data_IF_338305409902
#
_entry.id   IF_338305409902
#
_cell.length_a   1.000
_cell.length_b   1.000
_cell.length_c   1.000
_cell.angle_alpha   90.00
_cell.angle_beta   90.00
_cell.angle_gamma   90.00
#
_symmetry.space_group_name_H-M   'P 1'
#
loop_
_entity.id
_entity.type
_entity.pdbx_description
1 polymer ?
#
# COMPACT_ATOMS: atom_id res chain seq x y z
N UNK A 1 0.75 -6.82 -37.45
CA UNK A 1 1.89 -5.70 -37.22
C UNK A 1 1.49 -5.90 -35.30
N UNK A 2 1.78 -7.17 -35.03
CA UNK A 2 1.10 -6.79 -33.40
C UNK A 2 2.17 -7.72 -32.06
N UNK A 3 3.92 -7.47 -32.68
CA UNK A 3 4.96 -8.16 -32.41
C UNK A 3 5.86 -6.90 -32.15
N UNK A 4 5.68 -6.00 -31.27
CA UNK A 4 6.78 -5.08 -31.05
C UNK A 4 6.45 -3.89 -29.53
N UNK A 5 6.37 -4.85 -28.76
CA UNK A 5 6.20 -5.08 -27.25
C UNK A 5 7.29 -5.92 -26.90
N UNK A 6 8.22 -6.21 -26.28
CA UNK A 6 8.98 -6.72 -25.57
C UNK A 6 8.68 -6.93 -24.33
N UNK A 7 7.98 -7.89 -24.18
CA UNK A 7 8.38 -9.03 -22.51
C UNK A 7 7.71 -7.66 -21.48
N UNK A 8 6.69 -6.74 -21.91
CA UNK A 8 6.70 -6.04 -20.61
C UNK A 8 5.29 -6.55 -19.52
N UNK A 9 6.94 -6.52 -18.33
CA UNK A 9 5.79 -7.52 -17.33
C UNK A 9 5.43 -6.53 -16.25
N UNK A 10 3.98 -6.81 -16.33
CA UNK A 10 2.94 -6.30 -16.00
C UNK A 10 2.70 -4.93 -16.04
N UNK A 11 1.64 -4.63 -16.44
CA UNK A 11 0.69 -3.23 -17.03
C UNK A 11 -0.07 -3.33 -16.10
N UNK A 12 -0.04 -1.78 -15.82
CA UNK A 12 -1.13 -1.68 -14.61
C UNK A 12 -1.83 -0.89 -14.81
N UNK A 13 -3.35 -0.98 -14.57
CA UNK A 13 -4.29 0.29 -15.25
C UNK A 13 -4.92 0.79 -14.04
N UNK A 14 -4.52 2.27 -13.50
CA UNK A 14 -4.58 2.71 -12.53
C UNK A 14 -6.09 3.68 -12.88
N UNK A 15 -6.85 3.73 -12.36
CA UNK A 15 -8.34 4.45 -12.26
C UNK A 15 -8.35 5.07 -11.04
N UNK A 16 -8.57 6.89 -11.47
CA UNK A 16 -8.43 7.65 -10.31
C UNK A 16 -9.12 8.89 -10.86
N UNK A 17 -9.17 9.99 -10.33
CA UNK A 17 -9.35 11.63 -10.35
C UNK A 17 -8.82 12.57 -9.33
N UNK A 18 -8.81 13.81 -9.71
CA UNK A 18 -8.28 14.77 -8.38
C UNK A 18 -9.55 15.32 -7.45
N UNK A 19 -10.76 14.96 -8.05
CA UNK A 19 -11.90 15.75 -7.36
C UNK A 19 -12.08 14.38 -6.16
N UNK A 20 -11.51 13.27 -6.31
CA UNK A 20 -11.63 11.97 -5.15
C UNK A 20 -10.74 12.13 -3.89
N UNK A 21 -11.20 12.60 -2.76
CA UNK A 21 -9.62 12.55 -1.71
C UNK A 21 -9.01 10.88 -1.85
N UNK A 22 -9.72 10.05 -1.84
CA UNK A 22 -8.83 8.44 -1.74
C UNK A 22 -8.27 8.73 -2.64
N UNK A 23 -8.68 9.38 -3.62
CA UNK A 23 -7.63 9.12 -4.95
C UNK A 23 -6.61 9.52 -4.85
N UNK A 24 -6.44 11.08 -4.52
CA UNK A 24 -5.42 11.79 -4.32
C UNK A 24 -5.05 11.44 -3.25
N UNK A 25 -5.14 10.83 -2.26
CA UNK A 25 -4.57 9.90 -1.52
C UNK A 25 -3.42 8.70 -1.68
N UNK A 26 -4.14 7.90 -2.61
CA UNK A 26 -3.47 7.10 -3.38
C UNK A 26 -2.58 7.01 -3.91
N UNK A 27 -2.60 8.14 -5.01
CA UNK A 27 -1.71 8.65 -5.76
C UNK A 27 -0.80 8.77 -5.56
N UNK A 28 -0.39 9.76 -3.96
CA UNK A 28 0.88 10.05 -3.68
C UNK A 28 1.15 8.59 -3.46
N UNK A 29 0.29 7.66 -2.24
CA UNK A 29 1.30 6.47 -2.21
C UNK A 29 1.82 5.66 -3.39
N UNK A 30 1.01 5.40 -4.57
CA UNK A 30 1.27 4.98 -5.49
C UNK A 30 2.40 5.70 -6.17
N UNK A 31 2.74 6.51 -6.10
CA UNK A 31 3.64 7.48 -6.85
C UNK A 31 5.41 7.16 -6.56
N UNK A 32 5.27 6.81 -4.92
CA UNK A 32 6.39 6.55 -3.72
C UNK A 32 6.80 4.83 -4.36
N UNK A 33 5.97 4.25 -4.08
CA UNK A 33 5.43 2.80 -4.76
C UNK A 33 6.07 2.74 -6.16
N UNK A 34 5.70 3.34 -7.09
CA UNK A 34 6.00 3.18 -8.36
C UNK A 34 7.73 3.49 -8.47
N UNK A 35 8.16 5.01 -7.66
CA UNK A 35 9.87 5.22 -7.75
C UNK A 35 10.23 3.96 -6.88
N UNK A 36 10.09 3.52 -6.02
CA UNK A 36 10.90 2.29 -5.14
C UNK A 36 11.22 1.13 -6.42
N UNK A 37 10.15 0.63 -6.86
CA UNK A 37 9.97 -0.62 -7.60
C UNK A 37 11.54 -0.22 -8.91
N UNK A 38 10.89 1.26 -9.68
CA UNK A 38 12.12 1.27 -10.45
C UNK A 38 13.71 1.78 -9.85
N UNK A 39 13.55 2.41 -9.02
CA UNK A 39 14.91 2.29 -8.03
C UNK A 39 15.51 1.23 -7.59
N UNK A 40 14.74 -0.52 -7.27
CA UNK A 40 15.09 -1.48 -6.64
C UNK A 40 15.32 -2.89 -7.55
N UNK A 41 14.87 -2.28 -9.17
CA UNK A 41 15.07 -3.24 -10.04
C UNK A 41 15.08 -3.11 -11.53
N UNK A 42 15.41 -3.97 -12.24
CA UNK A 42 15.99 -3.31 -13.85
C UNK A 42 14.50 -4.00 -14.28
N UNK A 43 13.49 -4.50 -13.88
CA UNK A 43 12.09 -5.11 -14.45
C UNK A 43 11.81 -3.86 -15.21
N UNK A 44 11.09 -4.09 -16.39
CA UNK A 44 9.83 -3.00 -16.79
C UNK A 44 8.58 -2.98 -16.08
N UNK A 45 8.22 -1.82 -15.22
CA UNK A 45 6.80 -1.70 -14.86
C UNK A 45 6.30 -0.57 -14.87
N UNK A 46 5.13 -0.83 -15.37
CA UNK A 46 4.68 0.82 -16.19
C UNK A 46 3.32 0.64 -15.63
N UNK A 47 2.37 1.77 -15.28
CA UNK A 47 1.17 2.41 -15.08
C UNK A 47 0.48 3.04 -16.32
N UNK A 48 -0.77 2.58 -16.31
CA UNK A 48 -1.02 3.85 -17.46
C UNK A 48 -2.39 4.27 -16.43
N UNK A 49 -2.75 5.60 -16.33
CA UNK A 49 -3.42 6.58 -15.57
C UNK A 49 -4.59 6.60 -16.96
N UNK A 50 -5.95 6.32 -16.01
CA UNK A 50 -7.04 6.52 -16.79
C UNK A 50 -8.34 7.08 -15.86
N UNK A 51 -8.10 8.53 -16.10
CA UNK A 51 -8.57 9.52 -15.08
C UNK A 51 -10.46 9.23 -15.37
N UNK A 52 -10.94 9.42 -14.36
CA UNK A 52 -12.06 9.26 -13.95
C UNK A 52 -12.82 11.23 -14.01
N UNK A 53 -11.76 11.69 -14.17
CA UNK A 53 -12.04 13.54 -13.52
C UNK A 53 -12.94 14.09 -14.59
N UNK A 54 -13.81 14.67 -14.44
CA UNK A 54 -14.55 15.87 -14.98
C UNK A 54 -14.83 16.76 -16.27
N UNK A 55 -13.17 17.39 -16.06
CA UNK A 55 -12.79 17.99 -17.10
C UNK A 55 -11.60 17.81 -17.51
N UNK A 56 -11.16 18.23 -18.36
CA UNK A 56 -9.31 18.16 -18.88
C UNK A 56 -8.75 18.94 -18.04
N UNK A 57 -8.89 19.98 -17.19
CA UNK A 57 -8.15 21.18 -16.22
C UNK A 57 -7.75 19.74 -15.12
N UNK A 58 -9.09 19.55 -14.53
CA UNK A 58 -8.73 18.80 -13.60
C UNK A 58 -8.42 17.52 -13.72
N UNK A 59 -8.18 17.43 -15.06
CA UNK A 59 -7.41 15.55 -15.52
C UNK A 59 -5.93 16.50 -15.66
N UNK A 60 -5.08 17.31 -15.94
CA UNK A 60 -3.90 17.78 -16.06
C UNK A 60 -3.52 18.29 -14.45
N UNK A 61 -4.43 18.64 -13.25
CA UNK A 61 -3.72 18.80 -11.78
C UNK A 61 -3.51 17.10 -11.47
N UNK A 62 -4.22 16.61 -11.72
CA UNK A 62 -4.31 14.83 -11.70
C UNK A 62 -2.95 14.46 -11.64
N UNK A 63 -2.57 14.17 -13.46
CA UNK A 63 -2.04 14.16 -14.16
C UNK A 63 -0.28 14.64 -13.86
N UNK A 64 -0.49 15.58 -13.82
CA UNK A 64 0.90 16.67 -13.31
C UNK A 64 1.90 16.11 -12.86
N UNK A 65 1.47 15.33 -11.66
CA UNK A 65 2.29 15.30 -9.99
C UNK A 65 2.56 13.42 -10.34
N UNK A 66 2.40 12.22 -11.36
CA UNK A 66 2.11 11.31 -12.00
C UNK A 66 3.55 11.00 -12.69
N UNK A 67 4.43 9.96 -12.49
CA UNK A 67 5.47 9.81 -13.29
C UNK A 67 5.42 8.63 -14.68
N UNK A 68 3.85 8.58 -14.48
CA UNK A 68 3.87 7.32 -15.57
C UNK A 68 2.78 8.04 -16.84
N UNK A 69 2.22 6.83 -17.60
CA UNK A 69 1.72 7.47 -18.77
C UNK A 69 0.06 7.48 -18.54
N UNK A 70 -0.64 8.17 -19.37
CA UNK A 70 -2.03 8.65 -19.32
C UNK A 70 -2.71 8.45 -20.42
N UNK A 71 -4.07 7.81 -20.94
CA UNK A 71 -4.95 7.83 -21.71
C UNK A 71 -5.10 9.45 -21.88
N UNK A 72 -5.20 10.07 -22.97
CA UNK A 72 -5.66 11.33 -23.18
C UNK A 72 -6.91 11.55 -22.82
N UNK A 73 -7.08 12.77 -22.78
CA UNK A 73 -8.61 12.92 -21.67
C UNK A 73 -9.83 13.09 -22.58
N UNK A 74 -9.27 13.24 -24.10
CA UNK A 74 -10.46 13.28 -24.78
C UNK A 74 -10.38 11.83 -25.26
N UNK A 75 -10.07 10.81 -25.44
CA UNK A 75 -9.79 9.55 -25.57
C UNK A 75 -11.58 8.96 -25.31
N UNK A 76 -12.33 8.09 -25.59
CA UNK A 76 -13.68 6.87 -24.90
C UNK A 76 -12.79 6.21 -24.73
N UNK A 77 -11.80 5.85 -25.36
CA UNK A 77 -11.26 4.72 -24.32
C UNK A 77 -11.06 4.63 -22.84
N UNK A 78 -10.74 5.42 -22.43
CA UNK A 78 -11.28 6.11 -21.08
C UNK A 78 -12.65 5.37 -20.16
N UNK A 79 -13.52 5.94 -20.60
CA UNK A 79 -15.22 5.32 -20.70
C UNK A 79 -15.17 3.89 -20.81
N UNK A 80 -14.77 3.82 -21.96
CA UNK A 80 -14.57 1.82 -22.31
C UNK A 80 -13.94 0.87 -21.39
N UNK A 81 -12.62 1.42 -20.92
CA UNK A 81 -12.03 0.55 -20.11
C UNK A 81 -12.48 0.77 -18.38
N UNK A 82 -13.09 1.83 -18.14
CA UNK A 82 -14.29 1.35 -16.93
C UNK A 82 -15.32 0.62 -17.03
N UNK A 83 -15.99 0.77 -17.90
CA UNK A 83 -16.88 -0.39 -18.27
C UNK A 83 -16.73 -2.07 -18.68
N UNK A 84 -15.28 -1.87 -19.44
CA UNK A 84 -15.07 -3.84 -19.70
C UNK A 84 -14.22 -3.93 -17.86
N UNK A 85 -13.27 -3.38 -17.18
CA UNK A 85 -12.98 -3.38 -16.13
C UNK A 85 -13.87 -3.35 -14.94
N UNK A 86 -15.44 -3.09 -15.28
CA UNK A 86 -16.31 -2.99 -14.22
C UNK A 86 -16.06 -2.13 -13.05
N UNK A 87 -16.05 -0.97 -13.33
CA UNK A 87 -14.68 0.14 -12.38
C UNK A 87 -15.94 0.52 -11.84
N UNK A 88 -16.51 0.03 -10.36
CA UNK A 88 -17.55 0.80 -9.15
C UNK A 88 -17.15 1.91 -8.36
N UNK A 89 -16.01 2.18 -8.24
CA UNK A 89 -15.00 3.19 -7.45
C UNK A 89 -13.82 3.07 -7.36
N UNK A 90 -13.36 4.10 -7.41
CA UNK A 90 -11.83 4.99 -7.18
C UNK A 90 -11.39 5.18 -5.96
N UNK A 91 -10.52 4.95 -5.50
CA UNK A 91 -8.92 4.12 -6.96
C UNK A 91 -9.22 2.52 -6.88
N UNK A 92 -8.80 2.76 -8.27
CA UNK A 92 -8.73 0.77 -8.71
C UNK A 92 -7.23 0.97 -9.31
N UNK A 93 -7.04 0.25 -9.27
CA UNK A 93 -5.83 -0.75 -9.94
C UNK A 93 -5.91 -1.65 -10.03
N UNK A 94 -5.75 -1.97 -11.54
CA UNK A 94 -5.68 -3.13 -12.07
C UNK A 94 -4.68 -3.47 -12.92
N UNK A 95 -4.35 -5.05 -12.30
CA UNK A 95 -2.88 -5.94 -12.52
C UNK A 95 -3.06 -6.50 -13.60
N UNK A 96 -2.18 -6.43 -14.65
CA UNK A 96 -2.18 -7.38 -16.01
C UNK A 96 -1.03 -8.29 -15.90
N UNK A 97 -1.20 -9.22 -15.53
CA UNK A 97 -0.18 -10.34 -15.32
C UNK A 97 0.86 -10.23 -17.29
N UNK A 98 1.69 -11.11 -17.08
CA UNK A 98 2.28 -10.89 -18.68
C UNK A 98 1.64 -12.54 -19.48
N UNK A 99 0.67 -13.54 -18.88
CA UNK A 99 0.02 -14.06 -19.45
C UNK A 99 -1.30 -13.83 -19.34
N UNK A 100 -1.81 -12.24 -19.46
CA UNK A 100 -2.67 -11.80 -19.43
C UNK A 100 -3.86 -11.92 -18.38
N UNK A 101 -3.51 -13.16 -17.18
CA UNK A 101 -4.26 -12.67 -16.09
C UNK A 101 -4.64 -11.15 -15.48
N UNK A 102 -5.83 -11.17 -14.88
CA UNK A 102 -6.23 -9.60 -14.78
C UNK A 102 -6.09 -9.73 -13.20
N UNK A 103 -6.21 -9.20 -12.05
CA UNK A 103 -6.12 -8.96 -10.83
C UNK A 103 -6.94 -7.35 -10.61
N UNK A 104 -7.68 -7.26 -9.48
CA UNK A 104 -8.45 -6.26 -9.21
C UNK A 104 -8.20 -5.92 -8.01
N UNK A 105 -6.92 -6.30 -7.56
CA UNK A 105 -6.54 -6.44 -6.19
C UNK A 105 -5.29 -5.52 -5.88
N UNK A 106 -4.79 -4.95 -6.90
CA UNK A 106 -3.73 -3.99 -6.71
C UNK A 106 -3.74 -2.63 -5.78
N UNK A 107 -5.09 -1.87 -6.12
CA UNK A 107 -4.72 -1.37 -5.17
C UNK A 107 -4.59 -1.76 -3.74
N UNK A 108 -5.68 -3.02 -3.26
CA UNK A 108 -5.45 -3.20 -2.03
C UNK A 108 -3.92 -3.68 -1.51
N UNK A 109 -3.53 -4.50 -2.63
CA UNK A 109 -1.76 -5.03 -2.19
C UNK A 109 -1.34 -3.95 -2.48
N UNK A 110 -1.11 -2.84 -3.23
CA UNK A 110 -0.24 -1.55 -2.94
C UNK A 110 0.08 -1.03 -1.59
N UNK A 111 -1.46 -1.05 -1.27
CA UNK A 111 -1.90 0.09 -0.18
C UNK A 111 -1.28 -1.46 1.44
N UNK A 112 -1.56 -2.44 1.28
CA UNK A 112 -1.22 -2.82 2.59
C UNK A 112 0.43 -3.02 3.03
N UNK A 113 1.13 -3.55 1.30
CA UNK A 113 2.47 -4.20 1.00
C UNK A 113 3.83 -3.13 0.31
N UNK A 114 3.19 -2.17 0.33
CA UNK A 114 3.63 -1.05 -0.46
C UNK A 114 4.74 -1.86 -2.15
N UNK A 115 5.77 -1.36 -1.96
CA UNK A 115 6.79 -2.19 -3.15
C UNK A 115 7.27 -3.40 -2.91
N UNK A 116 6.96 -4.04 -1.54
CA UNK A 116 6.91 -5.70 -1.34
C UNK A 116 6.09 -6.02 -2.08
N UNK A 117 5.16 -5.81 -2.47
CA UNK A 117 3.94 -6.28 -3.22
C UNK A 117 4.42 -6.74 -4.85
N UNK A 118 5.17 -6.09 -5.10
CA UNK A 118 5.56 -6.51 -6.42
C UNK A 118 5.99 -7.78 -7.15
N UNK A 119 5.86 -8.87 -7.82
CA UNK A 119 5.39 -8.18 -9.39
C UNK A 119 3.78 -7.89 -9.26
N UNK A 120 3.10 -7.89 -8.49
CA UNK A 120 1.47 -7.55 -7.65
C UNK A 120 1.01 -9.01 -8.49
N UNK A 121 1.74 -10.49 -8.09
CA UNK A 121 1.09 -11.67 -8.53
C UNK A 121 0.64 -12.43 -7.15
N UNK A 122 -0.55 -12.92 -7.21
CA UNK A 122 -1.45 -13.87 -6.38
C UNK A 122 -0.56 -14.62 -5.43
N UNK A 123 0.55 -15.36 -5.92
CA UNK A 123 1.86 -16.07 -5.34
C UNK A 123 3.13 -14.86 -4.44
N UNK A 124 2.47 -13.75 -4.85
CA UNK A 124 3.73 -12.95 -4.05
C UNK A 124 2.56 -12.64 -2.92
N UNK A 125 1.59 -12.04 -2.93
CA UNK A 125 0.41 -11.66 -1.99
C UNK A 125 0.62 -13.05 -0.96
N UNK A 126 0.56 -14.21 -1.52
CA UNK A 126 0.23 -15.12 -0.28
C UNK A 126 1.44 -15.59 0.63
N UNK A 127 3.13 -15.51 0.03
CA UNK A 127 4.49 -15.13 0.41
C UNK A 127 4.16 -14.45 1.42
N UNK A 128 3.36 -13.00 0.95
CA UNK A 128 3.77 -11.65 2.16
C UNK A 128 2.79 -11.94 3.31
N UNK A 129 1.77 -12.90 3.13
CA UNK A 129 0.74 -13.04 3.90
C UNK A 129 1.37 -14.02 5.25
N UNK A 130 1.63 -15.09 4.42
CA UNK A 130 2.88 -16.24 5.11
C UNK A 130 3.83 -15.42 6.01
N UNK A 131 4.11 -14.72 5.44
CA UNK A 131 5.89 -14.02 6.57
C UNK A 131 5.29 -13.11 7.51
N UNK A 132 4.21 -12.37 7.11
CA UNK A 132 3.81 -11.56 7.82
C UNK A 132 2.68 -12.41 9.41
N UNK A 133 2.76 -13.79 9.20
CA UNK A 133 2.00 -14.53 9.75
C UNK A 133 2.70 -15.03 10.79
N UNK A 134 3.82 -15.37 10.23
CA UNK A 134 5.14 -16.12 11.02
C UNK A 134 5.76 -15.22 11.83
N UNK A 135 5.57 -13.72 11.45
CA UNK A 135 6.33 -12.55 12.20
C UNK A 135 5.51 -12.88 13.61
N UNK A 136 4.10 -12.95 13.52
CA UNK A 136 2.86 -12.91 14.65
C UNK A 136 3.68 -13.67 15.53
N UNK A 137 3.37 -15.09 14.86
CA UNK A 137 3.67 -16.70 15.58
C UNK A 137 5.19 -16.18 16.56
N UNK A 138 5.88 -15.03 16.36
CA UNK A 138 7.39 -14.62 17.24
C UNK A 138 6.81 -13.93 18.37
N UNK A 139 5.73 -13.52 18.35
CA UNK A 139 5.19 -12.40 19.04
C UNK A 139 4.48 -12.24 20.27
N UNK A 140 4.56 -11.93 21.40
CA UNK A 140 4.01 -12.23 22.39
C UNK A 140 2.60 -12.20 22.64
N UNK A 141 1.65 -12.78 23.12
CA UNK A 141 0.05 -12.19 23.08
C UNK A 141 -0.32 -11.35 23.88
N UNK A 142 0.36 -10.77 24.39
CA UNK A 142 0.02 -9.92 25.57
C UNK A 142 1.66 -9.07 25.96
N UNK A 143 1.95 -7.83 26.61
CA UNK A 143 2.75 -7.53 26.83
C UNK A 143 2.15 -5.85 27.52
N UNK A 144 3.19 -5.80 28.32
CA UNK A 144 3.22 -4.40 29.61
C UNK A 144 3.90 -3.24 28.62
N UNK A 145 3.37 -2.17 28.97
CA UNK A 145 4.72 -1.16 28.61
C UNK A 145 4.52 0.03 29.41
N UNK A 146 5.70 0.52 29.72
CA UNK A 146 5.54 1.48 31.30
C UNK A 146 5.33 2.99 31.33
N UNK A 147 5.00 2.88 30.02
CA UNK A 147 4.05 4.39 30.22
C UNK A 147 2.55 4.33 29.59
N UNK A 148 2.44 2.99 29.96
CA UNK A 148 0.51 2.28 29.73
C UNK A 148 0.39 1.51 31.08
N UNK A 149 -1.08 2.09 31.62
CA UNK A 149 -1.36 0.77 32.64
C UNK A 149 -1.73 0.03 32.41
N UNK A 150 -2.46 -0.35 31.34
CA UNK A 150 -3.44 -1.30 30.56
C UNK A 150 -2.09 -2.44 30.17
N UNK A 151 -2.65 -3.83 30.20
CA UNK A 151 -2.35 -4.77 29.19
C UNK A 151 -2.61 -4.47 28.08
N UNK A 152 -1.40 -4.55 27.04
CA UNK A 152 -1.66 -4.24 25.69
C UNK A 152 -1.47 -6.17 24.87
N UNK A 153 -2.80 -6.43 24.12
CA UNK A 153 -2.85 -7.36 23.41
C UNK A 153 -2.27 -7.47 21.84
N UNK A 154 -1.60 -8.65 21.56
CA UNK A 154 -1.27 -8.53 20.41
C UNK A 154 -2.80 -8.77 19.39
N UNK A 155 -2.98 -7.70 18.13
CA UNK A 155 -3.41 -7.93 16.96
C UNK A 155 -3.08 -7.32 16.04
N UNK A 156 -4.42 -7.73 14.70
CA UNK A 156 -3.88 -7.50 13.51
C UNK A 156 -4.44 -6.28 13.04
N UNK A 157 -3.59 -5.28 12.79
CA UNK A 157 -4.60 -4.21 12.12
C UNK A 157 -3.84 -3.85 10.69
N UNK A 158 -4.62 -3.34 10.38
CA UNK A 158 -4.60 -2.76 8.74
C UNK A 158 -3.72 -1.64 8.59
N UNK A 159 -3.83 -0.65 9.60
CA UNK A 159 -3.20 0.62 10.15
C UNK A 159 -3.58 1.05 11.19
N UNK A 160 -2.44 1.10 12.13
CA UNK A 160 -2.44 2.43 13.36
C UNK A 160 -1.80 3.44 13.22
N UNK A 161 -1.58 4.07 14.36
CA UNK A 161 -0.53 5.12 14.51
C UNK A 161 0.29 4.84 15.91
N UNK A 162 1.66 4.51 15.77
CA UNK A 162 1.82 4.34 17.37
C UNK A 162 1.96 5.14 17.80
N UNK A 163 1.45 4.85 19.32
CA UNK A 163 1.39 6.11 20.42
C UNK A 163 3.32 6.35 21.04
N UNK A 164 4.05 5.31 20.85
CA UNK A 164 5.56 5.83 21.28
C UNK A 164 6.03 6.57 20.26
N UNK A 165 6.27 6.08 19.42
CA UNK A 165 6.89 6.70 18.13
C UNK A 165 6.26 7.80 16.63
N UNK A 166 4.78 7.50 17.19
CA UNK A 166 3.76 8.49 16.14
C UNK A 166 4.14 8.53 14.81
N UNK A 167 4.40 7.36 14.36
CA UNK A 167 4.94 6.64 13.30
C UNK A 167 3.54 5.80 12.67
N UNK A 168 3.06 5.43 11.12
CA UNK A 168 2.21 5.03 11.47
C UNK A 168 2.44 3.32 11.16
N UNK A 169 1.99 2.25 11.61
CA UNK A 169 2.47 0.80 11.25
C UNK A 169 1.25 0.29 10.73
N UNK A 170 1.51 -1.07 10.35
CA UNK A 170 0.63 -2.04 9.68
C UNK A 170 0.53 -3.79 10.10
N UNK A 171 -0.08 -4.48 10.02
CA UNK A 171 -0.13 -5.61 10.01
C UNK A 171 -0.02 -6.11 12.27
N UNK A 172 0.97 -6.58 12.79
CA UNK A 172 1.24 -6.23 13.60
C UNK A 172 1.09 -5.13 14.55
N UNK A 173 0.39 -4.86 16.23
CA UNK A 173 0.40 -4.35 16.63
C UNK A 173 0.21 -4.57 17.88
N UNK A 174 0.40 -3.75 19.38
CA UNK A 174 0.19 -4.25 20.39
C UNK A 174 -1.03 -3.08 21.06
N UNK A 175 -1.95 -3.74 21.15
CA UNK A 175 -3.49 -2.43 21.01
C UNK A 175 -3.98 -2.87 22.56
N UNK A 176 -4.22 -2.08 22.63
CA UNK A 176 -5.24 -1.47 24.24
C UNK A 176 -6.63 -1.82 24.08
N UNK A 177 -7.43 -2.99 24.71
CA UNK A 177 -8.86 -2.77 24.66
C UNK A 177 -9.86 -2.01 25.12
N UNK A 178 -9.08 -1.22 26.11
CA UNK A 178 -10.02 0.27 26.74
C UNK A 178 -9.66 1.54 26.16
N UNK A 179 -8.54 1.65 25.74
CA UNK A 179 -8.50 2.90 25.25
C UNK A 179 -7.52 2.83 23.97
N UNK A 180 -7.51 3.98 23.19
CA UNK A 180 -7.36 3.83 21.58
C UNK A 180 -5.34 4.22 21.78
N UNK A 181 -4.62 3.16 22.52
CA UNK A 181 -3.11 3.03 22.68
C UNK A 181 -2.25 1.85 22.27
N UNK A 182 -1.88 1.98 20.60
CA UNK A 182 -1.18 1.42 20.14
C UNK A 182 0.46 1.29 19.99
N UNK A 183 0.90 0.13 19.83
CA UNK A 183 2.45 0.50 19.72
C UNK A 183 2.74 -0.77 19.03
N UNK A 184 4.05 -0.54 17.88
CA UNK A 184 4.33 -1.02 16.87
C UNK A 184 5.18 -2.15 17.60
N UNK A 185 5.30 -3.67 17.08
CA UNK A 185 5.91 -4.74 18.07
C UNK A 185 7.30 -4.38 18.70
N UNK A 186 8.42 -3.17 18.00
CA UNK A 186 9.34 -2.94 17.86
C UNK A 186 9.62 -2.05 18.86
N UNK A 187 8.88 -1.39 19.19
CA UNK A 187 8.88 0.04 20.55
C UNK A 187 8.59 -1.19 21.63
N UNK A 188 8.73 -2.08 22.00
CA UNK A 188 8.43 -3.02 23.21
C UNK A 188 9.77 -3.02 23.79
N UNK A 189 10.71 -3.84 22.84
CA UNK A 189 12.47 -3.62 23.62
C UNK A 189 12.72 -2.47 23.43
N UNK A 190 12.28 -1.37 23.22
CA UNK A 190 12.95 0.06 23.50
C UNK A 190 12.85 0.25 24.69
N UNK A 191 11.00 0.35 25.37
CA UNK A 191 11.02 0.97 26.50
C UNK A 191 11.49 -0.29 27.64
N UNK A 192 11.52 -1.48 27.22
CA UNK A 192 12.51 -2.33 28.14
C UNK A 192 13.64 -1.88 28.39
N UNK A 193 14.48 -1.60 27.55
CA UNK A 193 15.93 -0.94 27.22
C UNK A 193 15.63 -0.01 28.61
N UNK A 194 15.27 1.26 28.08
CA UNK A 194 15.01 2.35 28.77
C UNK A 194 15.06 2.18 30.68
N UNK A 195 13.84 1.35 30.48
CA UNK A 195 13.72 1.10 32.33
C UNK A 195 15.01 0.33 32.99
N UNK A 196 15.52 -0.61 32.21
CA UNK A 196 16.96 -1.29 32.59
C UNK A 196 17.82 -0.44 32.79
N UNK A 197 18.10 0.86 32.28
CA UNK A 197 19.12 2.09 32.44
C UNK A 197 18.42 2.94 33.30
N UNK A 198 17.62 2.93 33.26
CA UNK A 198 17.06 4.05 34.72
C UNK A 198 17.31 3.56 35.95
N UNK A 199 16.98 2.14 36.31
CA UNK A 199 17.20 1.45 37.41
C UNK A 199 18.85 1.14 37.81
N UNK A 200 19.84 0.87 36.45
CA UNK A 200 20.66 1.09 36.61
C UNK A 200 21.73 2.06 37.07
N UNK A 201 21.24 3.52 36.74
CA UNK A 201 21.98 4.42 37.15
C UNK A 201 21.12 5.44 38.22
N UNK A 202 20.65 4.30 38.78
CA UNK A 202 19.77 4.84 40.95
C UNK A 202 20.15 4.29 41.92
#
# INVERSE_FOLDING_TARGET
>A
MLFLFPQLKCRSLYFGANWCPPSRAFTAQLVDIYNEILNNTNEDFEIIFISTDRGHEEFMQSFSSMPWLAIPYEDETRQDLCRVFEIKGIPALILIGPDGTISREGRTMASLYGAKAFPFTASRAEELEAAVKKEGDGLPDQVKDPKHEHPLQLDMAKAYVCDSCKKPGRFWAFSCDICDYDLHPTSIEYTQRESLFEVLAS
#
